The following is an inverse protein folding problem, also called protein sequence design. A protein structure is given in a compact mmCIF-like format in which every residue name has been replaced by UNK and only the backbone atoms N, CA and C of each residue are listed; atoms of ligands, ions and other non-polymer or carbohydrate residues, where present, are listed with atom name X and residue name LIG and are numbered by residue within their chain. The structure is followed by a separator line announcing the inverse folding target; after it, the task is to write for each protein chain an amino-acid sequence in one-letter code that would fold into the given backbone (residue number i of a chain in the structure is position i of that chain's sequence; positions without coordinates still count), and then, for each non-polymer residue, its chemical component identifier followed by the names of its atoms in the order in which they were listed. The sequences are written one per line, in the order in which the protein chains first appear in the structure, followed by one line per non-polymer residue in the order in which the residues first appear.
data_IF_119051979059
#
_entry.id   IF_119051979059
#
_cell.length_a   1.000
_cell.length_b   1.000
_cell.length_c   1.000
_cell.angle_alpha   90.00
_cell.angle_beta   90.00
_cell.angle_gamma   90.00
#
_symmetry.space_group_name_H-M   'P 1'
#
loop_
_entity.id
_entity.type
_entity.pdbx_description
1 polymer ?
#
# COMPACT_ATOMS: atom_id res chain seq x y z
N UNK A 1 -11.20 13.02 3.56
CA UNK A 1 -9.79 12.60 3.11
C UNK A 1 -10.14 11.76 2.37
N UNK A 2 -9.79 11.75 1.01
CA UNK A 2 -9.29 10.39 0.10
C UNK A 2 -8.17 9.44 0.57
N UNK A 3 -8.38 8.26 1.41
CA UNK A 3 -7.48 7.64 1.91
C UNK A 3 -7.88 6.16 0.58
N UNK A 4 -6.44 5.85 0.02
CA UNK A 4 -6.28 4.37 -0.31
C UNK A 4 -6.76 4.76 -1.87
N UNK A 5 -5.62 5.58 -2.68
CA UNK A 5 -5.10 5.67 -4.39
C UNK A 5 -6.37 5.67 -5.60
N UNK A 6 -7.03 5.58 -5.16
CA UNK A 6 -8.27 5.41 -6.40
C UNK A 6 -8.38 4.01 -6.80
N UNK A 7 -7.68 2.89 -6.27
CA UNK A 7 -7.67 1.54 -6.71
C UNK A 7 -8.62 0.61 -6.81
N UNK A 8 -9.72 1.22 -5.94
CA UNK A 8 -10.41 0.01 -5.50
C UNK A 8 -9.96 -0.71 -3.86
N UNK A 9 -8.77 -0.28 -4.13
CA UNK A 9 -7.91 -1.73 -3.07
C UNK A 9 -8.26 -1.13 -1.62
N UNK A 10 -8.02 -1.68 -0.47
CA UNK A 10 -7.06 -1.56 1.00
C UNK A 10 -5.89 -0.94 1.02
N UNK A 11 -5.03 -0.14 1.22
CA UNK A 11 -3.77 0.33 1.65
C UNK A 11 -3.38 0.50 2.70
N UNK A 12 -2.29 -0.39 3.91
CA UNK A 12 -2.26 0.12 4.73
C UNK A 12 -0.30 -0.31 5.10
N UNK A 13 -0.24 0.55 6.57
CA UNK A 13 0.88 0.01 6.75
C UNK A 13 2.38 0.57 5.63
N UNK A 14 1.85 1.98 4.78
CA UNK A 14 3.25 2.95 4.24
C UNK A 14 4.39 3.19 4.83
N UNK A 15 5.29 2.85 3.65
CA UNK A 15 6.83 3.05 4.56
C UNK A 15 7.91 3.33 3.35
N UNK A 16 8.15 4.71 3.53
CA UNK A 16 8.97 4.79 2.67
C UNK A 16 10.80 3.80 2.57
N UNK A 17 11.33 3.32 1.41
CA UNK A 17 12.70 3.46 1.53
C UNK A 17 13.59 4.46 2.15
N UNK A 18 14.63 3.97 3.02
CA UNK A 18 16.11 4.63 3.72
C UNK A 18 16.27 5.55 2.47
N UNK A 19 16.50 5.54 1.06
CA UNK A 19 16.58 6.47 0.24
C UNK A 19 15.74 6.95 -0.40
N UNK A 20 14.14 6.75 0.30
CA UNK A 20 13.18 7.81 -0.27
C UNK A 20 12.50 7.91 -1.76
N UNK A 21 12.97 6.49 -2.31
CA UNK A 21 12.73 6.21 -3.94
C UNK A 21 11.96 5.47 -3.74
N UNK A 22 11.68 4.59 -2.83
CA UNK A 22 10.49 3.82 -3.04
C UNK A 22 9.29 3.79 -2.19
N UNK A 23 7.66 3.62 -2.16
CA UNK A 23 6.64 3.75 -1.36
C UNK A 23 6.65 2.07 -0.85
N UNK A 24 6.33 1.62 0.02
CA UNK A 24 6.12 -0.18 0.21
C UNK A 24 5.21 0.11 1.17
N UNK A 25 4.09 -0.47 0.73
CA UNK A 25 2.98 -0.90 1.53
C UNK A 25 1.97 -2.31 1.50
N UNK A 26 1.20 -2.83 1.83
CA UNK A 26 0.30 -3.82 1.85
C UNK A 26 -0.78 -3.62 1.48
N UNK A 27 -1.38 -4.51 0.71
CA UNK A 27 -2.91 -4.16 -0.15
C UNK A 27 -3.39 -5.71 0.00
N UNK A 28 -4.82 -5.41 -0.17
CA UNK A 28 -5.90 -6.59 -0.16
C UNK A 28 -6.94 -6.28 -0.82
N UNK A 29 -7.96 -7.00 -1.25
CA UNK A 29 -9.25 -6.82 -1.67
C UNK A 29 -10.07 -6.51 -0.68
N UNK A 30 -9.63 -7.56 0.71
CA UNK A 30 -10.03 -7.54 1.88
C UNK A 30 -10.01 -5.51 2.58
N UNK A 31 -10.96 -5.58 3.24
CA UNK A 31 -11.44 -4.38 4.27
C UNK A 31 -10.13 -4.81 5.62
N UNK A 32 -9.91 -6.26 5.88
CA UNK A 32 -9.25 -6.81 6.49
C UNK A 32 -7.98 -6.51 6.70
N UNK A 33 -6.98 -6.44 7.89
CA UNK A 33 -5.51 -6.31 7.50
C UNK A 33 -4.70 -7.21 7.68
N UNK A 34 -5.53 -8.83 8.32
CA UNK A 34 -5.02 -9.95 7.95
C UNK A 34 -5.39 -10.85 7.85
N UNK A 35 -5.52 -10.95 6.21
CA UNK A 35 -6.03 -11.81 5.19
C UNK A 35 -4.97 -12.46 4.49
N UNK A 36 -5.30 -13.51 3.94
CA UNK A 36 -4.54 -14.41 2.95
C UNK A 36 -4.28 -13.77 1.32
N UNK A 37 -5.27 -12.88 1.00
CA UNK A 37 -5.01 -12.03 -0.18
C UNK A 37 -3.83 -10.78 0.22
N UNK A 38 -3.44 -10.33 1.71
CA UNK A 38 -2.85 -9.28 2.10
C UNK A 38 -1.26 -9.51 1.26
N UNK A 39 -1.17 -8.73 0.28
CA UNK A 39 0.29 -8.39 -0.85
C UNK A 39 1.13 -7.54 -0.18
N UNK A 40 2.47 -7.38 -0.62
CA UNK A 40 3.06 -6.40 -0.48
C UNK A 40 3.32 -5.96 -2.25
N UNK A 41 3.50 -4.81 -2.33
CA UNK A 41 2.98 -3.52 -3.13
C UNK A 41 4.45 -2.39 -2.84
N UNK A 42 5.14 -2.48 -3.84
CA UNK A 42 6.07 -1.33 -4.09
C UNK A 42 5.70 -0.62 -5.41
N UNK A 43 6.45 0.81 -5.42
CA UNK A 43 5.77 1.97 -6.19
C UNK A 43 7.12 3.24 -6.06
N UNK A 44 7.29 3.99 -7.02
CA UNK A 44 8.21 5.23 -6.95
C UNK A 44 7.23 6.12 -6.11
N UNK A 45 8.22 6.57 -5.04
CA UNK A 45 7.95 7.93 -3.98
C UNK A 45 6.84 8.87 -5.11
N UNK A 46 8.10 9.22 -6.02
CA UNK A 46 7.19 10.55 -6.97
C UNK A 46 5.84 10.51 -7.62
N UNK A 47 4.78 9.52 -7.50
CA UNK A 47 3.73 9.12 -8.33
C UNK A 47 4.02 8.62 -9.22
#
# INVERSE_FOLDING_TARGET
MPGASHNGMSNYFPRFSPDGKWLVFCQSDSFMLLQPDSTLYIVPSTG
#
